data_IF_493457049021
#
_entry.id   IF_493457049021
#
_cell.length_a   1.000
_cell.length_b   1.000
_cell.length_c   1.000
_cell.angle_alpha   90.00
_cell.angle_beta   90.00
_cell.angle_gamma   90.00
#
_symmetry.space_group_name_H-M   'P 1'
#
loop_
_entity.id
_entity.type
_entity.pdbx_description
1 polymer ?
#
# COMPACT_ATOMS: atom_id res chain seq x y z
N UNK A 1 -29.75 -2.52 -15.76
CA UNK A 1 -29.36 -4.03 -15.05
C UNK A 1 -30.14 -4.17 -13.71
N UNK A 2 -30.61 -5.52 -13.64
CA UNK A 2 -31.05 -5.57 -12.20
C UNK A 2 -29.38 -6.74 -11.92
N UNK A 3 -28.94 -6.51 -10.46
CA UNK A 3 -27.54 -7.25 -10.14
C UNK A 3 -28.37 -7.50 -8.35
N UNK A 4 -28.60 -8.57 -8.05
CA UNK A 4 -28.40 -8.67 -6.57
C UNK A 4 -30.26 -8.22 -6.17
N UNK A 5 -30.30 -7.69 -5.03
CA UNK A 5 -31.39 -7.44 -4.63
C UNK A 5 -32.30 -5.75 -4.88
N UNK A 6 -31.36 -4.63 -5.89
CA UNK A 6 -31.11 -3.54 -6.12
C UNK A 6 -31.32 -3.53 -7.85
N UNK A 7 -31.49 -1.98 -8.19
CA UNK A 7 -31.56 -1.49 -9.27
C UNK A 7 -30.13 -0.87 -9.56
N UNK A 8 -29.30 -0.95 -10.63
CA UNK A 8 -27.60 0.02 -10.97
C UNK A 8 -28.52 1.54 -11.52
N UNK A 9 -27.78 2.42 -11.09
CA UNK A 9 -28.02 3.47 -11.46
C UNK A 9 -26.82 3.65 -12.38
N UNK A 10 -27.24 3.73 -14.02
CA UNK A 10 -25.91 3.62 -14.71
C UNK A 10 -25.92 5.13 -15.23
N UNK A 11 -24.56 5.82 -14.78
CA UNK A 11 -24.66 7.12 -14.83
C UNK A 11 -24.27 7.30 -16.89
N UNK A 12 -24.87 8.37 -18.00
CA UNK A 12 -25.49 8.44 -18.57
C UNK A 12 -24.45 9.23 -19.05
N UNK A 13 -23.70 9.74 -18.35
CA UNK A 13 -22.11 10.92 -18.78
C UNK A 13 -21.07 10.37 -17.80
N UNK A 14 -20.13 10.13 -18.70
CA UNK A 14 -18.60 10.08 -18.40
C UNK A 14 -18.25 11.69 -18.03
N UNK A 15 -17.34 11.61 -16.82
CA UNK A 15 -16.30 12.85 -17.24
C UNK A 15 -15.31 12.80 -17.87
N UNK A 16 -15.20 13.94 -18.66
CA UNK A 16 -14.00 14.11 -19.29
C UNK A 16 -12.63 13.77 -18.38
N UNK A 17 -11.68 12.78 -19.21
CA UNK A 17 -10.59 12.48 -18.38
C UNK A 17 -9.35 13.63 -17.99
N UNK A 18 -9.13 13.78 -16.55
CA UNK A 18 -7.86 15.00 -16.63
C UNK A 18 -6.86 14.67 -17.24
N UNK A 19 -6.45 15.63 -18.09
CA UNK A 19 -5.12 15.64 -18.06
C UNK A 19 -3.67 14.97 -17.05
N UNK A 20 -2.43 14.35 -17.67
CA UNK A 20 -2.46 13.30 -16.82
C UNK A 20 -1.28 14.23 -15.21
N UNK A 21 -0.82 15.31 -15.79
CA UNK A 21 -0.14 16.18 -14.83
C UNK A 21 -1.32 16.62 -13.96
N UNK A 22 -2.36 16.49 -13.71
CA UNK A 22 -3.38 16.69 -12.90
C UNK A 22 -3.82 15.28 -11.91
N UNK A 23 -3.38 14.16 -12.17
CA UNK A 23 -3.25 13.15 -11.85
C UNK A 23 -2.15 12.56 -11.16
N UNK A 24 -1.31 13.05 -11.05
CA UNK A 24 -0.26 12.79 -10.11
C UNK A 24 0.19 12.92 -9.06
N UNK A 25 -0.32 13.98 -8.53
CA UNK A 25 -0.89 14.02 -6.93
C UNK A 25 -1.38 13.13 -6.13
N UNK A 26 -2.68 12.99 -6.42
CA UNK A 26 -3.98 12.31 -5.68
C UNK A 26 -2.78 11.08 -6.10
N UNK A 27 -2.39 10.36 -6.82
CA UNK A 27 -1.53 9.10 -6.96
C UNK A 27 -0.51 9.38 -5.71
N UNK A 28 0.47 10.28 -5.92
CA UNK A 28 1.38 10.08 -4.90
C UNK A 28 0.84 9.42 -3.39
N UNK A 29 -0.33 10.17 -3.41
CA UNK A 29 -1.14 10.16 -1.92
C UNK A 29 -1.64 8.31 -1.55
N UNK A 30 -1.98 7.82 -2.79
CA UNK A 30 -1.92 6.79 -2.62
C UNK A 30 -0.75 6.12 -2.88
N UNK A 31 0.12 5.94 -3.79
CA UNK A 31 0.95 5.31 -3.80
C UNK A 31 2.28 5.19 -2.48
N UNK A 32 2.34 6.48 -1.45
CA UNK A 32 2.59 6.79 -0.39
C UNK A 32 2.04 5.90 0.56
N UNK A 33 0.97 6.10 0.54
CA UNK A 33 -0.07 5.23 1.51
C UNK A 33 0.16 3.51 1.30
N UNK A 34 0.05 2.83 0.06
CA UNK A 34 0.59 1.61 -0.46
C UNK A 34 2.32 1.11 -0.02
N UNK A 35 2.96 2.03 -0.38
CA UNK A 35 4.16 1.46 -0.07
C UNK A 35 4.29 1.48 1.09
N UNK A 36 4.48 -0.02 2.18
CA UNK A 36 4.78 -0.07 3.39
C UNK A 36 5.73 -1.26 3.99
N UNK A 37 5.25 -1.84 5.29
CA UNK A 37 6.10 -2.74 5.78
C UNK A 37 6.20 -3.95 4.87
N UNK A 38 5.03 -4.34 4.06
CA UNK A 38 4.78 -5.12 2.85
C UNK A 38 6.23 -5.37 2.06
N UNK A 39 6.63 -4.10 1.02
CA UNK A 39 7.28 -4.34 0.11
C UNK A 39 9.00 -3.67 0.77
N UNK A 40 8.94 -3.41 1.92
CA UNK A 40 9.88 -2.96 2.69
C UNK A 40 10.75 -3.41 4.14
N UNK A 41 10.11 -4.41 4.57
CA UNK A 41 10.42 -5.24 5.62
C UNK A 41 10.25 -7.17 5.26
N UNK A 42 9.04 -7.17 4.62
CA UNK A 42 8.63 -8.47 4.58
C UNK A 42 9.12 -8.96 3.53
N UNK A 43 9.25 -8.91 2.28
CA UNK A 43 9.67 -8.83 1.10
C UNK A 43 11.22 -8.92 0.87
N UNK A 44 11.86 -8.09 1.59
CA UNK A 44 13.51 -8.45 1.82
C UNK A 44 13.79 -9.51 2.61
N UNK A 45 13.20 -9.80 3.99
CA UNK A 45 13.38 -10.69 4.71
C UNK A 45 12.78 -11.91 3.85
N UNK A 46 11.76 -12.34 2.95
CA UNK A 46 11.43 -13.23 2.94
C UNK A 46 12.58 -13.96 1.64
N UNK A 47 13.15 -12.73 0.17
CA UNK A 47 14.54 -12.92 0.13
C UNK A 47 15.38 -13.24 0.47
N UNK A 48 15.95 -12.65 1.66
CA UNK A 48 17.52 -12.90 2.35
C UNK A 48 16.97 -14.40 2.89
N UNK A 49 16.35 -15.26 3.18
CA UNK A 49 16.18 -16.47 3.77
C UNK A 49 15.72 -17.37 2.56
N UNK A 50 14.99 -17.15 1.68
CA UNK A 50 14.54 -18.15 0.73
C UNK A 50 14.37 -18.04 -0.55
N UNK A 51 15.52 -16.66 -1.09
CA UNK A 51 16.13 -16.20 -2.67
C UNK A 51 14.80 -15.71 -2.84
N UNK A 52 14.79 -15.93 -4.40
CA UNK A 52 13.83 -15.66 -5.23
C UNK A 52 12.89 -16.53 -5.60
N UNK A 53 12.59 -17.40 -4.69
CA UNK A 53 12.04 -18.24 -5.09
C UNK A 53 10.56 -17.91 -5.24
N UNK A 54 10.19 -17.31 -4.00
CA UNK A 54 8.40 -16.45 -4.43
C UNK A 54 8.36 -15.89 -5.38
N UNK A 55 9.31 -15.51 -5.99
CA UNK A 55 8.97 -14.02 -7.11
C UNK A 55 8.24 -13.92 -7.59
N UNK A 56 7.97 -15.18 -8.27
CA UNK A 56 6.68 -15.88 -8.78
C UNK A 56 5.63 -15.54 -8.58
N UNK A 57 5.17 -15.68 -7.07
CA UNK A 57 3.73 -15.03 -6.36
C UNK A 57 3.79 -14.06 -6.14
N UNK A 58 4.54 -13.18 -5.98
CA UNK A 58 4.59 -11.51 -5.91
C UNK A 58 4.25 -11.49 -6.97
N UNK A 59 4.77 -11.62 -8.65
CA UNK A 59 4.06 -10.99 -9.58
C UNK A 59 2.50 -11.51 -9.95
N UNK A 60 2.38 -12.90 -9.43
CA UNK A 60 1.02 -13.09 -9.71
C UNK A 60 0.00 -12.04 -8.76
N UNK A 61 0.64 -12.11 -7.58
CA UNK A 61 -0.18 -11.05 -6.82
C UNK A 61 -0.44 -9.59 -7.40
N UNK A 62 0.77 -9.10 -8.09
CA UNK A 62 0.73 -7.77 -8.72
C UNK A 62 -0.32 -7.31 -9.76
N UNK A 63 -0.34 -8.31 -10.31
CA UNK A 63 -1.21 -8.63 -11.74
C UNK A 63 -2.98 -8.65 -11.67
N UNK A 64 -2.84 -9.60 -10.25
CA UNK A 64 -4.10 -9.35 -9.45
C UNK A 64 -4.71 -8.39 -8.78
N UNK A 65 -3.88 -7.90 -8.03
CA UNK A 65 -4.03 -6.79 -7.22
C UNK A 65 -4.62 -5.90 -8.40
N UNK A 66 -3.49 -5.69 -9.77
CA UNK A 66 -4.29 -4.06 -10.67
C UNK A 66 -5.43 -4.79 -11.06
N UNK A 67 -5.61 -5.87 -12.15
CA UNK A 67 -6.65 -5.87 -12.08
C UNK A 67 -7.95 -5.87 -11.49
N UNK A 68 -7.62 -6.03 -10.17
CA UNK A 68 -8.97 -6.00 -9.05
C UNK A 68 -8.78 -4.20 -8.74
N UNK A 69 -8.11 -3.59 -8.52
CA UNK A 69 -8.42 -2.30 -8.48
C UNK A 69 -8.72 -1.56 -9.89
N UNK A 70 -8.24 -1.93 -10.77
CA UNK A 70 -8.88 -1.39 -11.96
C UNK A 70 -10.50 -1.75 -12.69
N UNK A 71 -10.91 -3.34 -12.19
CA UNK A 71 -12.51 -3.54 -12.20
C UNK A 71 -13.35 -2.84 -11.33
N UNK A 72 -12.73 -2.64 -9.80
CA UNK A 72 -13.31 -1.68 -8.93
C UNK A 72 -13.23 -0.57 -9.24
N UNK A 73 -12.57 0.25 -9.80
CA UNK A 73 -12.29 1.70 -10.08
C UNK A 73 -13.73 1.84 -11.35
N UNK A 74 -13.22 0.86 -12.55
CA UNK A 74 -14.35 0.68 -13.56
C UNK A 74 -16.11 0.72 -13.15
N UNK A 75 -16.21 -0.55 -11.84
CA UNK A 75 -17.47 0.00 -11.52
C UNK A 75 -17.98 1.18 -11.21
N UNK A 76 -17.32 1.82 -9.80
CA UNK A 76 -17.56 2.94 -9.50
C UNK A 76 -17.71 4.38 -10.28
N UNK A 77 -16.94 4.19 -11.56
CA UNK A 77 -16.88 5.16 -12.64
C UNK A 77 -18.22 4.93 -13.48
N UNK A 78 -18.85 3.58 -13.25
CA UNK A 78 -20.52 3.23 -14.46
C UNK A 78 -21.70 3.11 -13.23
N UNK A 79 -21.25 2.90 -12.34
CA UNK A 79 -22.35 3.15 -11.41
C UNK A 79 -22.50 4.23 -10.47
N UNK A 80 -21.58 5.12 -9.88
CA UNK A 80 -21.37 5.48 -8.89
C UNK A 80 -21.48 4.98 -7.52
N UNK A 81 -21.46 3.78 -7.27
CA UNK A 81 -21.43 3.02 -6.15
C UNK A 81 -19.95 2.22 -5.86
N UNK A 82 -19.58 2.58 -4.09
CA UNK A 82 -18.40 1.70 -3.61
C UNK A 82 -18.35 0.46 -3.78
N UNK A 83 -17.32 -0.36 -3.87
CA UNK A 83 -17.51 -1.90 -3.68
C UNK A 83 -18.26 -2.19 -2.48
N UNK A 84 -18.20 -1.51 -1.59
CA UNK A 84 -19.13 -2.40 -0.49
C UNK A 84 -20.23 -2.57 -0.60
N UNK A 85 -20.96 -1.59 -1.17
CA UNK A 85 -22.38 -1.04 -1.82
C UNK A 85 -22.76 -2.42 -2.69
N UNK A 86 -21.76 -2.58 -3.91
CA UNK A 86 -21.79 -3.90 -4.54
C UNK A 86 -21.78 -4.84 -4.47
N UNK A 87 -21.48 -5.10 -2.83
CA UNK A 87 -21.45 -6.59 -2.23
C UNK A 87 -22.76 -6.50 -1.91
N UNK A 88 -23.03 -5.49 -0.56
CA UNK A 88 -24.97 -5.14 -0.37
C UNK A 88 -25.63 -5.63 -0.91
N UNK A 89 -25.82 -5.37 -2.76
CA UNK A 89 -26.57 -6.08 -3.19
C UNK A 89 -27.13 -7.45 -3.05
N UNK A 90 -25.73 -8.44 -2.44
CA UNK A 90 -26.11 -10.07 -2.30
C UNK A 90 -26.34 -10.24 -0.99
N UNK A 91 -25.51 -9.69 -0.34
CA UNK A 91 -25.87 -10.07 0.95
C UNK A 91 -26.55 -8.58 1.93
N UNK A 92 -26.61 -7.92 1.71
CA UNK A 92 -27.33 -6.74 2.39
C UNK A 92 -26.39 -5.82 2.75
N UNK A 93 -26.51 -4.47 2.73
CA UNK A 93 -25.48 -3.33 3.09
C UNK A 93 -25.09 -3.10 4.29
N UNK A 94 -25.99 -3.34 5.34
CA UNK A 94 -25.28 -3.57 6.78
C UNK A 94 -24.31 -4.52 7.12
N UNK A 95 -24.43 -5.79 6.61
CA UNK A 95 -23.63 -7.07 6.92
C UNK A 95 -21.99 -6.54 5.91
N UNK A 96 -22.35 -5.89 4.78
CA UNK A 96 -21.47 -5.68 3.83
C UNK A 96 -20.52 -4.53 4.26
N UNK A 97 -21.10 -3.58 5.22
CA UNK A 97 -20.23 -2.70 5.74
C UNK A 97 -19.79 -3.01 6.62
N UNK A 98 -20.68 -4.05 7.88
CA UNK A 98 -19.92 -4.92 8.77
C UNK A 98 -18.68 -5.82 8.38
N UNK A 99 -18.88 -6.53 7.43
CA UNK A 99 -18.01 -7.16 7.13
C UNK A 99 -16.35 -6.82 6.61
N UNK A 100 -16.72 -5.90 5.65
CA UNK A 100 -15.41 -4.75 5.49
C UNK A 100 -14.87 -3.91 6.28
N UNK A 101 -16.02 -3.24 7.29
CA UNK A 101 -15.21 -3.11 8.46
C UNK A 101 -14.59 -3.61 9.10
N UNK A 102 -15.07 -4.91 9.40
CA UNK A 102 -14.06 -5.84 10.37
C UNK A 102 -12.53 -5.85 10.14
N UNK A 103 -13.26 -6.70 8.68
CA UNK A 103 -11.45 -6.30 7.54
C UNK A 103 -10.45 -5.13 7.75
N UNK A 104 -10.90 -4.53 7.67
CA UNK A 104 -10.53 -3.30 7.65
C UNK A 104 -9.77 -3.12 9.04
N UNK A 105 -10.44 -3.37 9.98
CA UNK A 105 -9.55 -2.78 11.38
C UNK A 105 -9.20 -3.93 11.95
N UNK A 106 -9.36 -5.67 11.38
CA UNK A 106 -8.50 -6.14 11.29
C UNK A 106 -6.70 -6.30 10.93
N UNK A 107 -7.10 -5.62 9.70
CA UNK A 107 -5.94 -5.21 8.86
C UNK A 107 -4.97 -4.31 9.25
N UNK A 108 -5.48 -3.02 9.84
CA UNK A 108 -4.75 -1.80 10.09
C UNK A 108 -5.25 -1.36 11.48
N UNK A 109 -5.76 -1.66 12.35
CA UNK A 109 -6.41 -1.76 13.48
C UNK A 109 -5.28 -2.00 14.61
N UNK A 110 -4.21 -2.89 14.50
CA UNK A 110 -2.97 -3.11 14.80
C UNK A 110 -1.39 -1.95 15.00
N UNK A 111 -1.22 -1.44 15.81
CA UNK A 111 -0.02 -0.89 15.69
C UNK A 111 1.33 -1.14 15.16
N UNK A 112 0.97 -2.04 13.98
CA UNK A 112 2.37 -2.92 13.26
C UNK A 112 2.94 -1.80 12.52
N UNK A 113 2.00 -0.40 12.31
CA UNK A 113 2.87 0.62 11.26
C UNK A 113 3.62 1.33 12.33
N UNK A 114 2.88 1.84 13.07
CA UNK A 114 3.41 2.84 14.33
C UNK A 114 5.20 2.47 14.71
N UNK A 115 4.77 0.96 15.09
CA UNK A 115 6.29 0.03 15.85
C UNK A 115 7.25 0.09 14.71
N UNK A 116 6.40 -0.32 13.66
CA UNK A 116 7.68 -0.21 12.59
C UNK A 116 8.24 1.23 12.33
N UNK A 117 7.43 2.02 12.33
CA UNK A 117 7.92 3.45 11.65
C UNK A 117 9.12 4.33 13.32
N UNK A 118 8.66 3.94 14.73
CA UNK A 118 9.10 3.95 15.71
C UNK A 118 10.26 2.87 15.64
N UNK A 119 10.40 1.87 15.15
CA UNK A 119 11.86 1.15 15.66
C UNK A 119 12.79 1.05 14.23
N UNK A 120 12.40 1.98 13.12
CA UNK A 120 13.39 2.84 11.93
C UNK A 120 13.69 3.66 12.84
N UNK A 121 13.10 4.86 13.25
CA UNK A 121 13.76 6.49 14.24
C UNK A 121 14.51 6.02 14.88
N UNK A 122 14.34 5.23 16.12
CA UNK A 122 14.87 4.38 16.91
C UNK A 122 16.55 3.96 16.25
N UNK A 123 16.59 3.54 15.12
CA UNK A 123 17.82 2.89 14.70
C UNK A 123 18.64 4.32 14.18
N UNK A 124 17.40 5.15 13.81
CA UNK A 124 18.35 6.06 12.96
C UNK A 124 18.61 7.58 14.09
N UNK A 125 18.41 7.73 15.50
CA UNK A 125 18.52 8.38 16.19
C UNK A 125 19.60 7.95 17.48
N UNK A 126 19.73 6.26 17.23
CA UNK A 126 20.39 5.64 18.09
C UNK A 126 19.78 5.61 19.60
N UNK A 127 18.51 6.20 19.83
CA UNK A 127 17.99 6.43 21.13
C UNK A 127 16.91 6.22 21.54
N UNK A 128 16.10 6.22 22.63
CA UNK A 128 16.48 5.53 23.68
C UNK A 128 17.06 4.15 23.56
N UNK A 129 18.04 4.08 24.19
CA UNK A 129 18.53 2.87 24.18
C UNK A 129 18.49 1.22 23.97
N UNK A 130 17.08 1.36 25.16
CA UNK A 130 16.69 0.07 24.91
C UNK A 130 15.31 -0.06 23.74
N UNK A 131 15.33 -1.50 22.82
CA UNK A 131 14.73 -1.64 21.67
C UNK A 131 13.30 -1.05 21.92
N UNK A 132 12.24 -1.51 22.89
CA UNK A 132 11.03 -1.40 23.22
C UNK A 132 10.59 -0.57 23.23
N UNK A 133 11.78 0.15 24.49
CA UNK A 133 11.34 1.73 25.04
C UNK A 133 11.51 2.67 23.83
N UNK A 134 12.08 2.39 23.16
CA UNK A 134 12.70 3.15 21.92
C UNK A 134 11.50 3.60 21.10
N UNK A 135 11.31 2.09 20.98
CA UNK A 135 10.12 1.94 19.61
C UNK A 135 8.82 2.63 20.28
N UNK A 136 8.55 2.50 21.11
CA UNK A 136 6.95 2.98 21.83
C UNK A 136 7.69 4.59 22.04
N UNK A 137 8.26 5.05 22.38
CA UNK A 137 8.79 6.59 22.22
C UNK A 137 8.51 7.06 20.85
N UNK A 138 9.31 6.75 20.20
CA UNK A 138 9.43 7.23 18.55
C UNK A 138 7.98 6.70 17.73
N UNK A 139 7.52 6.52 18.15
CA UNK A 139 6.10 5.58 17.37
C UNK A 139 4.73 7.20 18.24
N UNK A 140 5.51 6.90 19.27
CA UNK A 140 4.44 8.47 20.22
C UNK A 140 4.70 9.83 19.60
N UNK A 141 5.90 9.68 19.21
CA UNK A 141 5.92 10.88 18.84
C UNK A 141 5.74 10.87 17.17
N UNK A 142 5.55 10.42 16.70
CA UNK A 142 5.26 9.98 15.38
C UNK A 142 3.76 10.62 15.10
N UNK A 143 2.72 9.32 16.36
CA UNK A 143 1.55 9.62 16.29
C UNK A 143 0.96 11.00 16.69
N UNK A 144 1.57 11.83 17.77
CA UNK A 144 1.40 13.14 18.29
C UNK A 144 2.02 14.15 17.03
N UNK A 145 3.00 14.31 16.36
CA UNK A 145 3.06 14.81 15.30
C UNK A 145 1.75 14.71 14.14
N UNK A 146 1.87 13.26 13.31
CA UNK A 146 0.35 12.87 12.61
C UNK A 146 -0.80 13.74 12.90
N UNK A 147 -1.12 13.45 14.01
CA UNK A 147 -2.41 14.45 14.83
C UNK A 147 -1.99 15.64 14.82
N UNK A 148 -1.27 16.32 15.26
CA UNK A 148 -0.68 17.94 15.33
C UNK A 148 -0.93 18.31 13.58
N UNK A 149 -0.38 17.87 12.91
CA UNK A 149 -0.26 17.67 11.44
C UNK A 149 -1.82 17.85 10.96
N UNK A 150 -2.74 17.08 11.33
CA UNK A 150 -4.22 17.11 10.95
C UNK A 150 -4.98 17.98 11.68
N UNK A 151 -4.74 18.25 12.64
CA UNK A 151 -5.32 19.42 13.64
C UNK A 151 -5.06 20.70 13.30
N UNK A 152 -3.50 21.09 13.06
CA UNK A 152 -3.47 22.35 12.20
C UNK A 152 -3.30 23.07 11.22
N UNK A 153 -3.28 21.92 10.70
CA UNK A 153 -3.53 22.51 8.74
C UNK A 153 -5.07 22.90 8.19
N UNK A 154 -5.18 24.15 8.14
CA UNK A 154 -5.83 24.51 7.19
C UNK A 154 -6.35 23.90 5.78
N UNK A 155 -5.02 23.25 5.24
CA UNK A 155 -4.99 22.70 4.21
C UNK A 155 -4.13 21.11 4.11
N UNK A 156 -4.78 20.31 4.79
CA UNK A 156 -4.23 18.82 5.52
C UNK A 156 -4.07 18.30 4.10
N UNK A 157 -4.45 18.24 3.00
CA UNK A 157 -4.65 17.62 2.12
C UNK A 157 -2.96 17.74 0.85
N UNK A 158 -2.94 19.51 0.98
CA UNK A 158 -1.56 19.67 -0.16
C UNK A 158 -0.47 19.42 1.12
N UNK A 159 -0.81 19.52 2.15
CA UNK A 159 0.59 19.37 3.16
C UNK A 159 0.46 17.61 2.91
N UNK A 160 0.01 16.74 3.66
CA UNK A 160 -0.48 15.42 3.31
C UNK A 160 0.86 14.81 2.10
N UNK A 161 0.13 15.40 0.87
CA UNK A 161 0.76 15.58 -0.64
C UNK A 161 1.83 15.94 -1.36
N UNK A 162 2.54 16.33 -0.51
CA UNK A 162 3.96 17.09 -0.51
C UNK A 162 4.42 16.19 0.20
N UNK A 163 4.56 15.22 1.52
CA UNK A 163 5.12 14.71 2.59
C UNK A 163 5.45 13.73 1.58
N UNK A 164 3.93 12.85 1.19
CA UNK A 164 3.90 11.59 0.68
C UNK A 164 4.92 11.41 -0.76
N UNK A 165 4.92 12.77 -1.58
CA UNK A 165 5.85 12.70 -2.66
C UNK A 165 7.15 12.92 -2.29
N UNK A 166 7.48 13.71 -1.13
CA UNK A 166 8.78 13.31 -0.72
C UNK A 166 9.66 12.37 -0.51
N UNK A 167 8.60 11.64 0.73
CA UNK A 167 8.89 10.24 0.80
C UNK A 167 9.11 9.21 -0.30
N UNK A 168 8.02 8.95 -0.87
CA UNK A 168 8.05 8.32 -2.29
C UNK A 168 9.37 8.42 -2.99
N UNK A 169 9.47 9.69 -3.20
CA UNK A 169 10.83 10.10 -3.99
C UNK A 169 11.67 9.66 -3.20
N UNK A 170 12.21 9.98 -2.20
CA UNK A 170 13.53 9.72 -1.23
C UNK A 170 13.36 8.11 -1.14
N UNK A 171 12.39 7.47 -1.14
CA UNK A 171 12.65 6.12 -0.98
C UNK A 171 13.21 5.70 -2.29
N UNK A 172 12.80 5.72 -3.64
CA UNK A 172 12.32 5.16 -4.41
C UNK A 172 14.47 5.88 -5.21
N UNK A 173 15.07 6.66 -4.48
CA UNK A 173 16.41 7.30 -5.30
C UNK A 173 17.11 6.20 -4.52
N UNK A 174 17.02 6.16 -2.97
CA UNK A 174 17.48 5.13 -1.76
C UNK A 174 17.96 3.31 -2.65
N UNK A 175 16.55 3.28 -2.96
CA UNK A 175 16.61 2.02 -3.82
C UNK A 175 16.97 1.88 -4.78
N UNK A 176 17.32 2.64 -5.56
CA UNK A 176 17.84 2.75 -7.19
C UNK A 176 19.48 3.05 -6.24
N UNK A 177 20.34 3.65 -5.84
CA UNK A 177 21.14 3.68 -4.89
C UNK A 177 21.49 2.65 -4.79
N UNK A 178 21.09 2.14 -3.90
CA UNK A 178 21.17 0.77 -3.45
C UNK A 178 21.45 -0.25 -4.49
N UNK A 179 20.89 -0.65 -5.40
CA UNK A 179 20.24 -1.55 -6.67
C UNK A 179 22.02 -1.24 -7.52
N UNK A 180 22.01 -0.28 -7.62
CA UNK A 180 23.16 0.13 -8.57
C UNK A 180 24.41 -0.27 -7.95
N UNK A 181 25.14 -0.08 -6.63
CA UNK A 181 26.08 -0.46 -5.98
C UNK A 181 26.30 -1.92 -5.35
N UNK A 182 25.12 -2.47 -4.95
CA UNK A 182 24.99 -3.41 -4.39
C UNK A 182 24.81 -4.84 -5.06
N UNK A 183 24.32 -4.39 -6.31
CA UNK A 183 23.58 -6.11 -7.02
C UNK A 183 25.01 -5.74 -8.35
N UNK A 184 24.90 -7.24 -8.23
CA UNK A 184 25.97 -7.74 -10.10
C UNK A 184 25.34 -7.96 -10.96
N UNK A 185 25.77 -8.52 -11.90
CA UNK A 185 25.32 -8.40 -13.04
C UNK A 185 24.49 -10.58 -12.72
N UNK A 186 25.44 -10.72 -11.86
CA UNK A 186 25.03 -12.48 -11.66
C UNK A 186 23.79 -12.38 -11.23
N UNK A 187 23.17 -11.20 -9.90
CA UNK A 187 22.14 -11.19 -8.91
C UNK A 187 20.67 -10.89 -10.20
N UNK A 188 21.21 -10.34 -10.93
CA UNK A 188 20.21 -9.98 -11.92
C UNK A 188 20.38 -11.26 -12.97
N UNK A 189 20.65 -11.86 -13.22
CA UNK A 189 20.77 -13.30 -14.12
C UNK A 189 19.78 -14.36 -13.13
N UNK A 190 20.05 -14.31 -11.97
CA UNK A 190 19.70 -14.97 -10.72
C UNK A 190 17.89 -14.82 -10.69
N UNK A 191 17.85 -13.33 -10.56
CA UNK A 191 16.36 -12.67 -10.55
C UNK A 191 15.45 -13.30 -11.41
N UNK A 192 15.67 -13.27 -12.73
CA UNK A 192 14.85 -14.03 -14.13
C UNK A 192 15.28 -15.18 -14.03
N UNK A 193 16.01 -15.36 -14.07
CA UNK A 193 15.83 -17.17 -13.81
C UNK A 193 14.57 -17.65 -13.04
N UNK A 194 15.08 -17.13 -11.73
CA UNK A 194 14.33 -17.63 -10.90
C UNK A 194 12.65 -17.93 -11.29
N UNK A 195 12.12 -16.52 -11.85
CA UNK A 195 11.16 -16.47 -12.57
C UNK A 195 10.56 -17.36 -13.70
N UNK A 196 11.47 -18.10 -14.16
CA UNK A 196 10.69 -19.28 -15.02
C UNK A 196 10.64 -20.46 -13.80
N UNK A 197 12.54 -20.46 -13.54
CA UNK A 197 13.22 -22.04 -13.14
C UNK A 197 11.87 -21.92 -11.24
N UNK A 198 11.60 -21.36 -11.06
CA UNK A 198 11.26 -21.51 -9.47
C UNK A 198 9.23 -21.08 -9.52
N UNK A 199 8.97 -20.76 -10.76
CA UNK A 199 7.70 -20.92 -10.88
C UNK A 199 6.63 -22.44 -10.14
N UNK A 200 5.48 -21.94 -9.29
CA UNK A 200 4.84 -23.10 -8.63
C UNK A 200 5.42 -23.74 -7.24
N UNK A 201 7.19 -23.72 -7.01
CA UNK A 201 8.00 -23.79 -6.02
C UNK A 201 8.16 -22.70 -4.68
N UNK A 202 7.17 -23.94 -4.01
CA UNK A 202 7.45 -23.19 -2.45
C UNK A 202 8.13 -23.46 -1.43
N UNK A 203 8.92 -22.89 -0.46
CA UNK A 203 10.31 -22.76 -0.11
C UNK A 203 9.80 -23.97 1.05
N UNK A 204 11.05 -24.50 1.32
CA UNK A 204 10.38 -25.94 2.22
C UNK A 204 10.11 -25.12 3.90
#
# INVERSE_FOLDING_TARGET
MKVGLYKIPLTSKFPRPKPFWKLIGPVMIILGLSIGSGELIIWPMIVARYSFVLLWAGLISLIFQTIWTEEMARWTILTGEHFIQYIGRWIGLTTSVFLFGMIAWLSNGFPGWAAAAGTSLRALFDWPFDLVSGTVFWASVGFIGCVLISLGSKIVRKTVEKILTAQVIIMWFILLICVFTLTSMNDWIKFFKSLVENFGKIPP
#
